data_IF_714379173233
#
_entry.id   IF_714379173233
#
_cell.length_a   1.000
_cell.length_b   1.000
_cell.length_c   1.000
_cell.angle_alpha   90.00
_cell.angle_beta   90.00
_cell.angle_gamma   90.00
#
_symmetry.space_group_name_H-M   'P 1'
#
loop_
_entity.id
_entity.type
_entity.pdbx_description
1 polymer ?
#
# COMPACT_ATOMS: atom_id res chain seq x y z
N UNK A 1 -3.68 -9.99 -0.18
CA UNK A 1 -4.49 -10.80 0.83
C UNK A 1 -5.64 -10.43 1.38
N UNK A 2 -6.33 -10.59 1.99
CA UNK A 2 -7.76 -10.19 2.06
C UNK A 2 -7.50 -9.29 3.53
N UNK A 3 -8.07 -8.50 3.99
CA UNK A 3 -7.71 -8.21 5.48
C UNK A 3 -8.65 -9.14 6.12
N UNK A 4 -9.49 -9.35 6.33
CA UNK A 4 -10.31 -10.30 6.36
C UNK A 4 -9.94 -11.44 7.18
N UNK A 5 -9.21 -12.32 6.51
CA UNK A 5 -8.58 -13.16 6.54
C UNK A 5 -7.01 -13.02 7.93
N UNK A 6 -6.30 -12.05 6.95
CA UNK A 6 -5.63 -11.82 8.47
C UNK A 6 -6.30 -11.22 9.95
N UNK A 7 -7.55 -10.84 9.55
CA UNK A 7 -8.47 -10.49 10.79
C UNK A 7 -8.48 -11.89 12.29
N UNK A 8 -8.77 -12.79 11.17
CA UNK A 8 -9.05 -14.28 11.46
C UNK A 8 -7.95 -15.05 12.15
N UNK A 9 -7.23 -14.82 11.07
CA UNK A 9 -5.54 -15.41 11.37
C UNK A 9 -5.42 -15.16 13.46
N UNK A 10 -5.14 -13.23 13.11
CA UNK A 10 -4.93 -12.62 14.39
C UNK A 10 -5.65 -12.65 15.10
N UNK A 11 -7.05 -12.85 15.65
CA UNK A 11 -7.74 -13.78 16.22
C UNK A 11 -7.73 -14.73 17.30
N UNK A 12 -7.76 -15.59 15.81
CA UNK A 12 -7.01 -16.99 16.15
C UNK A 12 -5.58 -16.97 17.10
N UNK A 13 -4.50 -16.63 16.85
CA UNK A 13 -3.16 -16.38 17.35
C UNK A 13 -3.35 -15.79 18.73
N UNK A 14 -4.36 -14.72 18.83
CA UNK A 14 -4.35 -14.10 19.95
C UNK A 14 -4.93 -14.94 21.03
N UNK A 15 -5.82 -15.91 20.68
CA UNK A 15 -6.13 -17.05 22.08
C UNK A 15 -5.31 -18.37 21.92
N UNK A 16 -4.13 -17.96 20.99
CA UNK A 16 -2.92 -18.96 21.65
C UNK A 16 -3.00 -20.20 20.44
N UNK A 17 -4.25 -20.16 19.50
CA UNK A 17 -3.99 -21.02 18.46
C UNK A 17 -2.76 -20.58 17.40
N UNK A 18 -2.88 -21.19 15.77
CA UNK A 18 -2.01 -21.20 15.33
C UNK A 18 -2.87 -20.39 13.64
N UNK A 19 -2.01 -19.72 12.71
CA UNK A 19 -2.42 -19.28 11.64
C UNK A 19 -2.79 -20.24 10.64
N UNK A 20 -3.95 -19.81 9.64
CA UNK A 20 -4.37 -20.87 8.71
C UNK A 20 -5.48 -21.94 9.25
N UNK A 21 -6.20 -21.80 10.70
CA UNK A 21 -6.72 -23.12 11.66
C UNK A 21 -8.22 -22.93 11.26
N UNK A 22 -8.44 -22.26 9.67
CA UNK A 22 -10.16 -22.16 9.55
C UNK A 22 -10.59 -22.38 8.00
N UNK A 23 -11.58 -22.80 7.83
CA UNK A 23 -11.52 -22.84 6.45
C UNK A 23 -13.04 -21.94 6.01
N UNK A 24 -12.77 -20.96 5.13
CA UNK A 24 -13.39 -19.83 4.83
C UNK A 24 -14.32 -20.04 3.51
N UNK A 25 -15.48 -19.80 3.05
CA UNK A 25 -16.23 -20.27 1.80
C UNK A 25 -16.77 -19.36 1.47
N UNK A 26 -16.59 -18.36 0.55
CA UNK A 26 -17.86 -17.62 -0.03
C UNK A 26 -16.97 -16.27 0.35
N UNK A 27 -18.14 -15.14 0.47
CA UNK A 27 -17.54 -13.79 0.97
C UNK A 27 -16.77 -13.51 2.29
N UNK A 28 -15.83 -12.67 2.52
CA UNK A 28 -15.23 -12.64 3.62
C UNK A 28 -16.25 -11.91 4.78
N UNK A 29 -17.11 -13.16 5.82
CA UNK A 29 -17.41 -12.79 6.74
C UNK A 29 -17.34 -13.86 8.02
N UNK A 30 -17.63 -13.44 9.24
CA UNK A 30 -17.70 -14.49 10.05
C UNK A 30 -18.86 -15.63 9.75
N UNK A 31 -19.64 -15.83 9.25
CA UNK A 31 -20.90 -16.62 9.13
C UNK A 31 -20.11 -17.54 8.00
N UNK A 32 -19.37 -17.04 7.31
CA UNK A 32 -19.05 -17.76 6.35
C UNK A 32 -17.75 -18.83 6.48
N UNK A 33 -17.27 -18.89 7.40
CA UNK A 33 -16.12 -19.98 7.85
C UNK A 33 -16.96 -21.31 7.99
N UNK A 34 -16.50 -22.01 7.17
CA UNK A 34 -17.59 -23.54 6.90
C UNK A 34 -17.12 -24.40 8.32
N UNK A 35 -15.18 -24.32 8.32
CA UNK A 35 -14.82 -25.02 9.63
C UNK A 35 -13.79 -24.41 10.02
N UNK A 36 -13.93 -24.67 11.12
CA UNK A 36 -12.48 -24.84 12.17
C UNK A 36 -11.82 -25.60 12.33
N UNK A 37 -10.22 -25.76 12.57
CA UNK A 37 -9.29 -26.69 12.39
C UNK A 37 -8.55 -26.48 13.80
N UNK A 38 -9.20 -25.95 14.63
CA UNK A 38 -8.42 -25.27 15.87
C UNK A 38 -8.10 -26.89 16.75
N UNK A 39 -6.83 -26.95 17.29
CA UNK A 39 -6.62 -28.03 18.05
C UNK A 39 -6.88 -28.12 19.51
N UNK A 40 -7.60 -26.85 20.17
CA UNK A 40 -8.67 -26.19 21.42
C UNK A 40 -9.10 -25.62 20.57
N UNK A 41 -10.83 -25.57 20.88
CA UNK A 41 -11.76 -25.00 20.64
C UNK A 41 -11.82 -23.53 21.68
N UNK A 42 -11.25 -23.23 22.86
CA UNK A 42 -10.93 -22.01 23.53
C UNK A 42 -10.14 -21.34 22.55
N UNK A 43 -9.27 -21.61 21.59
CA UNK A 43 -8.80 -20.57 20.36
C UNK A 43 -9.65 -20.17 19.41
N UNK A 44 -10.85 -20.50 19.38
CA UNK A 44 -12.00 -19.98 18.22
C UNK A 44 -12.21 -18.50 18.75
N UNK A 45 -12.49 -17.75 18.06
CA UNK A 45 -12.81 -16.38 17.87
C UNK A 45 -13.70 -15.76 17.80
N UNK A 46 -14.40 -15.02 18.67
CA UNK A 46 -15.69 -14.78 18.72
C UNK A 46 -16.10 -13.95 17.63
N UNK A 47 -17.10 -13.49 17.00
CA UNK A 47 -17.27 -12.42 15.85
C UNK A 47 -16.82 -11.25 16.05
N UNK A 48 -17.10 -10.87 17.35
CA UNK A 48 -17.21 -9.59 17.72
C UNK A 48 -15.22 -9.33 17.69
N UNK A 49 -14.53 -10.30 18.45
CA UNK A 49 -12.74 -10.50 18.30
C UNK A 49 -12.50 -10.26 17.05
N UNK A 50 -13.06 -10.98 16.03
CA UNK A 50 -12.65 -11.27 14.39
C UNK A 50 -13.01 -9.61 14.15
N UNK A 51 -13.96 -9.19 14.25
CA UNK A 51 -14.46 -7.57 13.90
C UNK A 51 -13.07 -6.69 14.47
N UNK A 52 -13.15 -6.98 15.89
CA UNK A 52 -12.35 -5.54 16.17
C UNK A 52 -11.24 -6.09 15.35
N UNK A 53 -9.96 -6.61 15.36
CA UNK A 53 -9.09 -7.11 14.43
C UNK A 53 -8.99 -6.37 13.08
N UNK A 54 -10.32 -6.98 12.48
CA UNK A 54 -10.36 -6.26 10.88
C UNK A 54 -10.42 -4.69 11.15
N UNK A 55 -11.38 -3.95 12.01
CA UNK A 55 -11.48 -2.60 11.98
C UNK A 55 -10.29 -1.65 12.19
N UNK A 56 -9.28 -2.50 13.10
CA UNK A 56 -7.61 -1.82 13.06
C UNK A 56 -6.82 -1.92 12.16
N UNK A 57 -7.51 -3.48 11.68
CA UNK A 57 -6.34 -3.24 10.62
C UNK A 57 -6.94 -2.45 9.07
N UNK A 58 -8.22 -2.27 8.58
CA UNK A 58 -9.10 -1.39 7.56
C UNK A 58 -8.45 -0.06 8.25
N UNK A 59 -8.19 0.49 9.65
CA UNK A 59 -8.06 1.96 9.76
C UNK A 59 -6.46 2.06 9.71
N UNK A 60 -5.67 0.96 9.75
CA UNK A 60 -4.36 0.91 9.52
C UNK A 60 -4.12 1.07 7.81
N UNK A 61 -4.55 0.28 7.04
CA UNK A 61 -5.18 0.28 5.87
C UNK A 61 -4.98 1.92 5.09
N UNK A 62 -6.54 2.54 5.73
CA UNK A 62 -6.87 3.30 5.24
C UNK A 62 -5.57 4.88 5.74
N UNK A 63 -5.44 4.00 6.71
CA UNK A 63 -4.11 5.70 6.98
C UNK A 63 -3.08 5.36 6.60
N UNK A 64 -2.45 4.34 5.66
CA UNK A 64 -1.12 3.95 4.97
C UNK A 64 -1.76 4.32 3.29
N UNK A 65 -2.79 4.43 3.24
CA UNK A 65 -3.34 4.52 1.43
C UNK A 65 -2.49 5.43 0.63
N UNK A 66 -1.94 6.96 1.01
CA UNK A 66 -0.95 7.98 0.68
C UNK A 66 0.45 6.89 0.09
N UNK A 67 0.74 5.87 1.66
CA UNK A 67 2.03 5.53 0.98
C UNK A 67 1.90 5.05 -0.22
N UNK A 68 1.05 3.65 -0.48
CA UNK A 68 0.72 2.74 -1.45
C UNK A 68 0.89 3.05 -2.92
N UNK A 69 0.31 4.91 -2.81
CA UNK A 69 0.13 5.97 -4.29
C UNK A 69 1.58 6.53 -4.36
N UNK A 70 2.23 7.10 -3.25
CA UNK A 70 3.22 7.26 -3.41
C UNK A 70 4.52 6.24 -4.15
N UNK A 71 4.49 5.47 -3.54
CA UNK A 71 5.26 3.60 -3.75
C UNK A 71 5.53 3.49 -5.17
N UNK A 72 4.21 3.87 -5.80
CA UNK A 72 3.95 3.36 -7.18
C UNK A 72 4.44 4.73 -8.08
N UNK A 73 4.58 6.06 -7.85
CA UNK A 73 4.89 7.12 -8.56
C UNK A 73 6.75 7.61 -7.87
N UNK A 74 7.22 7.32 -7.13
CA UNK A 74 8.42 7.13 -6.76
C UNK A 74 9.27 7.27 -7.64
N UNK A 75 10.38 7.73 -8.40
CA UNK A 75 11.60 7.69 -9.33
C UNK A 75 11.69 6.37 -8.98
N UNK A 76 12.85 5.46 -9.43
CA UNK A 76 13.36 4.17 -9.49
C UNK A 76 14.64 4.34 -8.50
N UNK A 77 14.76 3.39 -7.69
CA UNK A 77 16.16 3.32 -7.40
C UNK A 77 17.27 3.47 -8.07
N UNK A 78 17.31 3.15 -9.20
CA UNK A 78 18.37 3.49 -10.47
C UNK A 78 18.56 4.75 -10.89
N UNK A 79 17.12 5.73 -10.89
CA UNK A 79 17.66 7.35 -10.98
C UNK A 79 18.13 7.63 -9.88
N UNK A 80 18.02 7.44 -8.63
CA UNK A 80 18.76 7.90 -7.61
C UNK A 80 20.10 7.19 -7.80
N UNK A 81 20.54 6.32 -8.16
CA UNK A 81 22.16 5.77 -7.66
C UNK A 81 22.92 6.58 -8.59
N UNK A 82 22.03 6.18 -10.30
CA UNK A 82 22.74 7.29 -11.34
C UNK A 82 23.08 8.62 -11.31
N UNK A 83 21.96 9.35 -10.01
CA UNK A 83 21.94 10.77 -10.20
C UNK A 83 23.15 11.06 -9.11
N UNK A 84 23.66 10.15 -7.90
CA UNK A 84 24.53 9.94 -7.03
C UNK A 84 25.92 9.96 -7.68
N UNK A 85 26.02 9.04 -8.41
CA UNK A 85 26.98 8.83 -9.33
C UNK A 85 27.17 10.11 -9.93
N UNK A 86 26.52 10.83 -11.10
CA UNK A 86 27.10 11.84 -11.50
C UNK A 86 27.17 13.04 -10.50
N UNK A 87 26.39 13.54 -9.27
CA UNK A 87 26.76 14.38 -8.17
C UNK A 87 28.71 13.86 -7.73
N UNK A 88 28.70 12.36 -7.25
CA UNK A 88 30.29 12.70 -6.81
C UNK A 88 31.07 12.39 -7.71
N UNK A 89 31.27 11.83 -8.71
CA UNK A 89 31.78 11.47 -9.68
C UNK A 89 32.36 12.79 -10.53
N UNK A 90 31.77 13.66 -11.02
CA UNK A 90 31.33 14.91 -12.03
C UNK A 90 31.01 16.02 -11.31
N UNK A 91 31.14 16.38 -9.95
CA UNK A 91 29.85 17.23 -9.10
C UNK A 91 28.84 17.98 -9.73
N UNK A 92 28.25 17.22 -10.46
CA UNK A 92 27.20 17.30 -11.17
C UNK A 92 25.82 17.07 -10.16
N UNK A 93 25.19 17.93 -9.68
CA UNK A 93 23.68 17.43 -9.01
C UNK A 93 22.64 17.72 -9.48
N UNK A 94 22.56 18.19 -10.80
CA UNK A 94 21.15 18.61 -11.35
C UNK A 94 20.48 16.92 -11.57
N UNK A 95 20.75 16.03 -11.89
CA UNK A 95 20.15 14.74 -12.09
C UNK A 95 19.78 14.46 -10.25
N UNK A 96 19.93 14.58 -9.37
CA UNK A 96 19.63 14.70 -7.70
C UNK A 96 18.87 15.84 -7.64
N UNK A 97 18.79 17.14 -8.19
CA UNK A 97 17.77 18.08 -8.07
C UNK A 97 16.64 17.56 -8.64
N UNK A 98 16.37 16.88 -9.56
CA UNK A 98 15.34 16.64 -10.58
C UNK A 98 14.82 15.44 -9.73
N UNK A 99 15.59 14.23 -8.93
CA UNK A 99 14.97 13.37 -8.37
C UNK A 99 14.47 13.48 -6.92
N UNK A 100 14.96 14.89 -6.27
CA UNK A 100 14.29 15.49 -5.17
C UNK A 100 12.88 16.01 -5.81
N UNK A 101 13.16 17.19 -6.78
CA UNK A 101 11.89 17.46 -6.92
C UNK A 101 10.31 16.71 -7.24
N UNK A 102 11.06 15.34 -7.82
CA UNK A 102 10.30 14.74 -8.21
C UNK A 102 9.69 13.84 -7.09
N UNK A 103 10.13 13.73 -6.18
CA UNK A 103 9.85 13.13 -4.94
C UNK A 103 9.23 14.01 -3.97
N UNK A 104 9.16 15.49 -4.03
CA UNK A 104 8.63 16.24 -3.44
C UNK A 104 7.42 16.93 -4.18
N UNK A 105 7.10 16.55 -5.43
CA UNK A 105 6.00 16.43 -6.91
C UNK A 105 5.37 15.28 -5.82
N UNK A 106 5.18 13.88 -5.98
CA UNK A 106 4.50 12.72 -5.70
C UNK A 106 4.25 13.11 -3.70
N UNK A 107 5.03 13.56 -3.08
CA UNK A 107 4.54 14.36 -1.71
C UNK A 107 3.54 14.69 -1.34
N UNK A 108 3.42 15.72 -2.31
CA UNK A 108 2.44 16.96 -2.52
C UNK A 108 1.08 16.76 -3.00
N UNK A 109 1.37 15.61 -3.65
CA UNK A 109 0.13 14.97 -4.45
C UNK A 109 -0.84 13.77 -3.50
N UNK A 110 -0.14 13.58 -2.53
CA UNK A 110 -0.47 12.10 -1.33
C UNK A 110 -0.02 12.42 0.02
N UNK A 111 -0.05 13.85 0.16
CA UNK A 111 -0.07 14.26 1.98
C UNK A 111 -0.38 13.39 2.90
N UNK A 112 0.49 13.00 3.89
CA UNK A 112 0.41 11.71 4.63
C UNK A 112 -0.78 11.45 5.71
N UNK A 113 -1.67 12.81 5.70
CA UNK A 113 -3.04 13.27 5.92
C UNK A 113 -4.08 12.64 5.25
N UNK A 114 -3.87 12.37 4.14
CA UNK A 114 -4.73 11.50 3.35
C UNK A 114 -5.64 12.49 2.68
N UNK A 115 -5.38 14.22 2.81
CA UNK A 115 -5.98 15.08 2.25
C UNK A 115 -5.72 15.52 0.75
N UNK A 116 -4.87 14.58 0.38
CA UNK A 116 -4.65 15.12 -1.01
C UNK A 116 -6.29 14.59 -1.95
N UNK A 117 -6.11 15.38 -3.03
CA UNK A 117 -6.78 15.31 -4.12
C UNK A 117 -6.95 14.19 -4.61
N UNK A 118 -8.27 13.63 -4.59
CA UNK A 118 -8.87 12.13 -4.22
C UNK A 118 -8.71 11.77 -5.96
N UNK A 119 -8.50 12.84 -7.08
CA UNK A 119 -8.68 13.07 -8.14
C UNK A 119 -7.30 12.17 -9.08
N UNK A 120 -6.23 11.79 -8.19
CA UNK A 120 -5.91 10.67 -8.71
C UNK A 120 -5.31 9.30 -8.79
N UNK A 121 -6.13 8.73 -9.56
CA UNK A 121 -6.30 7.07 -9.36
C UNK A 121 -4.94 6.14 -9.96
N UNK A 122 -4.04 5.72 -9.20
CA UNK A 122 -3.24 4.51 -9.79
C UNK A 122 -3.52 3.37 -9.87
N UNK A 123 -4.06 2.95 -11.25
CA UNK A 123 -4.61 1.64 -11.78
C UNK A 123 -3.22 0.34 -11.28
N UNK A 124 -4.16 -0.78 -11.41
CA UNK A 124 -3.18 -1.77 -10.73
C UNK A 124 -1.92 -2.33 -11.75
N UNK A 125 -1.89 -1.46 -12.66
CA UNK A 125 -0.57 -2.06 -13.60
C UNK A 125 0.49 -0.48 -13.56
N UNK A 126 -0.12 0.41 -12.64
CA UNK A 126 0.79 1.54 -12.10
C UNK A 126 0.86 2.75 -12.96
N UNK A 127 -0.17 2.22 -13.93
CA UNK A 127 -0.25 4.11 -14.50
C UNK A 127 -1.16 4.55 -13.97
N UNK A 128 -0.31 5.94 -13.49
CA UNK A 128 -1.30 6.96 -13.04
C UNK A 128 -2.33 7.92 -14.06
N UNK A 129 -3.59 7.33 -13.49
CA UNK A 129 -4.81 8.04 -14.28
C UNK A 129 -5.40 9.79 -13.31
N UNK A 130 -5.19 10.57 -13.94
CA UNK A 130 -4.98 11.95 -13.63
C UNK A 130 -6.95 12.41 -14.01
N UNK A 131 -7.33 12.67 -12.86
CA UNK A 131 -8.94 13.15 -13.03
C UNK A 131 -9.09 14.34 -14.32
N UNK A 132 -9.98 14.11 -15.31
CA UNK A 132 -9.92 14.99 -16.82
C UNK A 132 -8.63 14.52 -17.30
N UNK A 133 -8.20 13.76 -17.79
CA UNK A 133 -7.18 12.49 -18.27
C UNK A 133 -5.66 14.22 -18.55
N UNK A 134 -5.56 15.28 -18.02
CA UNK A 134 -4.57 16.31 -17.76
C UNK A 134 -3.42 15.75 -16.30
N UNK A 135 -2.28 15.77 -17.32
CA UNK A 135 -1.44 15.54 -15.99
C UNK A 135 -0.59 16.81 -15.03
N UNK A 136 -1.21 16.70 -13.75
CA UNK A 136 -0.27 18.09 -12.89
C UNK A 136 0.93 18.80 -13.59
N UNK A 137 0.59 20.20 -13.97
CA UNK A 137 1.90 20.65 -14.13
C UNK A 137 3.50 20.15 -13.56
N UNK A 138 3.02 20.26 -12.08
CA UNK A 138 4.01 19.65 -11.16
C UNK A 138 4.79 18.41 -11.55
N UNK A 139 3.97 17.40 -12.83
CA UNK A 139 4.57 16.31 -13.02
C UNK A 139 5.09 16.24 -14.24
N UNK A 140 4.98 17.49 -15.28
CA UNK A 140 4.88 17.82 -16.16
C UNK A 140 6.17 16.86 -17.24
N UNK A 141 7.37 16.72 -16.04
CA UNK A 141 8.13 15.87 -16.58
C UNK A 141 8.64 14.39 -15.72
N UNK A 142 7.68 14.14 -14.60
CA UNK A 142 7.82 13.19 -14.60
C UNK A 142 7.57 11.81 -15.18
N UNK A 143 8.53 10.48 -15.10
CA UNK A 143 8.62 9.67 -15.58
C UNK A 143 8.16 8.42 -14.32
N UNK A 144 7.20 8.02 -14.30
CA UNK A 144 6.98 7.04 -12.78
C UNK A 144 8.30 5.95 -12.88
N UNK A 145 9.09 5.62 -12.21
CA UNK A 145 10.12 4.71 -12.38
C UNK A 145 10.29 3.06 -12.38
N UNK A 146 8.23 2.78 -12.43
CA UNK A 146 7.75 1.25 -12.84
C UNK A 146 6.78 1.40 -13.70
N UNK A 147 7.04 2.30 -14.69
CA UNK A 147 6.52 1.67 -16.02
C UNK A 147 7.19 1.08 -17.16
N UNK A 148 8.17 0.64 -16.26
CA UNK A 148 9.35 -0.43 -17.87
C UNK A 148 9.35 -1.63 -16.51
N UNK A 149 8.51 -2.96 -16.79
CA UNK A 149 9.06 -4.25 -16.16
C UNK A 149 7.92 -4.84 -15.54
N UNK A 150 7.30 -5.24 -16.26
CA UNK A 150 6.36 -6.13 -16.29
C UNK A 150 5.79 -6.44 -17.98
#
# INVERSE_FOLDING_TARGET
MSLYLDAINQAVIAKGGKEGQFILRGDDAYENIDEWLLDDESHKPTKDEVKAKYDALKANWDATEYQRHRSRLYPSLGELADAIYHKEKNGDSSKLTEYIANCDAVKALFPSNNSGDGDIFVNPYGAAIFKGGKKPDALKNFKPGNAEGY
#
